data_IF_771025556889
#
_entry.id   IF_771025556889
#
_cell.length_a   1.000
_cell.length_b   1.000
_cell.length_c   1.000
_cell.angle_alpha   90.00
_cell.angle_beta   90.00
_cell.angle_gamma   90.00
#
_symmetry.space_group_name_H-M   'P 1'
#
loop_
_entity.id
_entity.type
_entity.pdbx_description
1 polymer ?
#
# COMPACT_ATOMS: atom_id res chain seq x y z
N UNK A 1 -6.38 4.40 -18.61
CA UNK A 1 -5.10 5.19 -18.34
C UNK A 1 -5.19 6.35 -16.67
N UNK A 2 -5.64 7.42 -16.85
CA UNK A 2 -6.37 7.73 -15.84
C UNK A 2 -6.88 7.10 -14.55
N UNK A 3 -7.71 6.28 -14.40
CA UNK A 3 -8.10 5.66 -12.96
C UNK A 3 -6.93 4.72 -12.40
N UNK A 4 -6.04 4.15 -13.12
CA UNK A 4 -4.96 3.88 -12.55
C UNK A 4 -3.77 4.94 -12.07
N UNK A 5 -4.46 5.78 -11.90
CA UNK A 5 -3.28 7.41 -11.22
C UNK A 5 -4.63 7.38 -10.01
N UNK A 6 -4.99 7.10 -9.40
CA UNK A 6 -6.32 7.69 -8.58
C UNK A 6 -5.46 6.73 -7.43
N UNK A 7 -4.98 5.15 -7.14
CA UNK A 7 -4.46 5.02 -6.11
C UNK A 7 -3.24 5.94 -5.73
N UNK A 8 -2.97 6.14 -6.92
CA UNK A 8 -1.14 7.00 -6.53
C UNK A 8 -2.04 8.19 -5.58
N UNK A 9 -2.85 8.86 -5.88
CA UNK A 9 -2.92 10.38 -5.85
C UNK A 9 -3.91 9.89 -3.42
N UNK A 10 -4.42 8.78 -3.95
CA UNK A 10 -5.00 8.11 -2.28
C UNK A 10 -3.84 7.51 -1.43
N UNK A 11 -3.07 6.66 -2.35
CA UNK A 11 -2.01 5.97 -1.34
C UNK A 11 -0.91 6.84 -0.84
N UNK A 12 -0.46 7.46 -1.73
CA UNK A 12 0.30 8.93 -1.75
C UNK A 12 0.14 10.12 -0.84
N UNK A 13 -0.60 10.22 -0.29
CA UNK A 13 -1.85 11.00 0.69
C UNK A 13 -1.83 10.21 2.16
N UNK A 14 -2.04 8.91 2.04
CA UNK A 14 -1.89 8.49 3.14
C UNK A 14 -0.88 8.27 4.26
N UNK A 15 0.22 9.14 4.09
CA UNK A 15 1.37 9.01 5.28
C UNK A 15 1.36 10.81 5.74
N UNK A 16 0.45 11.18 4.97
CA UNK A 16 0.76 12.72 5.24
C UNK A 16 -0.61 12.74 6.08
N UNK A 17 -1.93 11.86 6.04
CA UNK A 17 -3.05 12.36 6.86
C UNK A 17 -2.75 11.62 7.79
N UNK A 18 -2.00 9.92 8.07
CA UNK A 18 -2.07 9.45 8.87
C UNK A 18 -0.88 10.36 10.05
N UNK A 19 -0.21 10.73 9.96
CA UNK A 19 1.01 11.47 10.25
C UNK A 19 0.41 12.48 10.46
N UNK A 20 -0.69 13.44 10.46
CA UNK A 20 -1.25 14.70 11.23
C UNK A 20 -2.29 13.86 12.25
N UNK A 21 -3.02 12.76 11.90
CA UNK A 21 -3.99 12.48 12.62
C UNK A 21 -3.19 11.70 14.02
N UNK A 22 -1.83 10.71 14.00
CA UNK A 22 -1.26 10.57 15.22
C UNK A 22 -1.92 9.10 15.52
N UNK A 23 -1.18 8.92 16.57
CA UNK A 23 -1.84 7.76 16.93
C UNK A 23 -0.82 5.89 16.54
N UNK A 24 -1.05 5.05 17.39
CA UNK A 24 0.30 3.57 17.45
C UNK A 24 -0.04 3.18 16.12
N UNK A 25 0.71 2.40 15.57
CA UNK A 25 0.54 1.40 14.74
C UNK A 25 -1.12 0.45 14.69
N UNK A 26 -1.22 0.25 15.48
CA UNK A 26 -2.31 -0.58 15.69
C UNK A 26 -3.58 0.39 15.48
N UNK A 27 -3.90 1.71 16.25
CA UNK A 27 -4.63 2.68 15.98
C UNK A 27 -4.80 2.72 14.65
N UNK A 28 -3.80 3.42 14.21
CA UNK A 28 -3.91 3.28 12.59
C UNK A 28 -4.44 2.81 11.87
N UNK A 29 -4.09 1.20 11.76
CA UNK A 29 -4.64 -0.05 11.34
C UNK A 29 -5.96 -0.16 11.46
N UNK A 30 -6.34 -0.26 13.02
CA UNK A 30 -7.39 -0.03 12.90
C UNK A 30 -8.50 0.86 12.62
N UNK A 31 -8.39 1.98 12.71
CA UNK A 31 -9.19 3.10 12.35
C UNK A 31 -9.10 3.08 10.83
N UNK A 32 -8.18 3.19 10.07
CA UNK A 32 -7.94 2.63 8.57
C UNK A 32 -9.07 1.56 8.05
N UNK A 33 -8.75 0.46 8.92
CA UNK A 33 -9.66 -0.46 8.38
C UNK A 33 -11.47 -0.56 9.05
N UNK A 34 -11.84 0.68 9.90
CA UNK A 34 -12.81 0.66 9.62
C UNK A 34 -13.60 1.98 8.61
N UNK A 35 -12.30 2.72 8.29
CA UNK A 35 -12.88 3.35 7.25
C UNK A 35 -13.02 3.22 5.89
N UNK A 36 -12.33 1.94 5.81
CA UNK A 36 -12.55 0.58 4.63
C UNK A 36 -13.52 0.50 4.86
N UNK A 37 -14.17 -0.06 6.14
CA UNK A 37 -15.40 -1.09 5.82
C UNK A 37 -16.41 -0.33 5.84
N UNK A 38 -16.51 1.77 6.30
CA UNK A 38 -17.65 2.27 5.76
C UNK A 38 -17.81 3.00 4.75
N UNK A 39 -16.73 2.93 3.98
CA UNK A 39 -16.70 3.07 2.35
C UNK A 39 -17.18 2.04 1.50
N UNK A 40 -17.26 0.81 1.94
CA UNK A 40 -17.44 -0.81 1.36
C UNK A 40 -19.12 -0.57 1.99
N UNK A 41 -19.04 -0.16 2.49
CA UNK A 41 -20.89 -0.09 3.14
C UNK A 41 -21.64 0.90 2.24
N UNK A 42 -20.95 1.69 2.21
CA UNK A 42 -21.54 3.18 1.33
C UNK A 42 -21.80 2.45 -0.16
N UNK A 43 -20.62 2.23 -0.23
CA UNK A 43 -20.52 1.82 -1.74
C UNK A 43 -21.53 0.56 -2.05
N UNK A 44 -21.56 -0.70 -1.33
CA UNK A 44 -22.71 -1.33 -1.51
C UNK A 44 -24.11 -0.94 -1.43
N UNK A 45 -24.35 -0.11 -0.64
CA UNK A 45 -26.08 0.34 -0.35
C UNK A 45 -25.99 1.06 -1.40
N UNK A 46 -24.90 2.21 -2.66
CA UNK A 46 -25.79 3.26 -3.40
C UNK A 46 -25.82 1.98 -4.44
N UNK A 47 -24.95 0.88 -4.77
CA UNK A 47 -24.97 -0.32 -5.75
C UNK A 47 -25.12 -1.53 -5.82
N UNK A 48 -26.40 -1.53 -4.88
CA UNK A 48 -27.01 -2.51 -4.21
C UNK A 48 -27.38 -3.99 -4.98
N UNK A 49 -28.24 -3.43 -6.17
CA UNK A 49 -28.63 -4.61 -6.97
C UNK A 49 -27.29 -5.09 -7.78
N UNK A 50 -26.42 -3.98 -7.81
CA UNK A 50 -24.94 -4.99 -8.73
C UNK A 50 -24.14 -5.61 -7.43
N UNK A 51 -24.18 -5.61 -6.49
CA UNK A 51 -23.81 -6.27 -5.33
C UNK A 51 -24.56 -7.53 -5.57
N UNK A 52 -25.99 -7.64 -5.13
CA UNK A 52 -26.92 -9.11 -5.09
C UNK A 52 -26.86 -9.54 -6.75
N UNK A 53 -26.55 -9.08 -8.08
CA UNK A 53 -26.10 -9.67 -8.94
C UNK A 53 -24.65 -10.46 -9.07
N UNK A 54 -23.59 -10.17 -8.33
CA UNK A 54 -22.79 -10.83 -8.19
C UNK A 54 -22.32 -11.42 -6.93
N UNK A 55 -22.77 -11.34 -5.89
CA UNK A 55 -22.71 -11.94 -4.59
C UNK A 55 -23.17 -13.40 -4.17
N UNK A 56 -22.09 -13.73 -4.31
CA UNK A 56 -21.51 -15.35 -4.73
C UNK A 56 -20.77 -15.96 -3.38
N UNK A 57 -20.53 -17.35 -2.95
CA UNK A 57 -20.19 -17.30 -2.09
C UNK A 57 -18.56 -17.41 -1.88
N UNK A 58 -18.02 -17.54 -3.26
CA UNK A 58 -16.73 -17.44 -4.26
C UNK A 58 -16.01 -15.71 -3.73
N UNK A 59 -17.01 -15.06 -3.94
CA UNK A 59 -16.90 -13.48 -4.04
C UNK A 59 -16.67 -13.14 -2.13
N UNK A 60 -17.33 -13.78 -1.54
CA UNK A 60 -17.29 -13.83 0.06
C UNK A 60 -16.13 -14.60 0.42
N UNK A 61 -15.86 -15.33 0.06
CA UNK A 61 -14.34 -16.30 0.69
C UNK A 61 -13.18 -15.39 -0.25
N UNK A 62 -13.07 -14.80 -1.37
CA UNK A 62 -12.07 -14.27 -1.92
C UNK A 62 -12.04 -12.63 -1.41
N UNK A 63 -12.94 -12.27 -0.70
CA UNK A 63 -12.91 -10.85 -0.25
C UNK A 63 -12.36 -10.94 1.05
N UNK A 64 -12.82 -11.82 1.43
CA UNK A 64 -12.23 -12.17 3.43
C UNK A 64 -10.96 -12.41 3.59
N UNK A 65 -10.32 -13.75 2.64
CA UNK A 65 -9.38 -13.92 2.59
C UNK A 65 -8.26 -12.60 2.15
N UNK A 66 -8.59 -12.17 1.39
CA UNK A 66 -7.90 -11.22 0.56
C UNK A 66 -7.66 -9.72 1.35
N UNK A 67 -8.74 -9.60 2.40
CA UNK A 67 -9.03 -8.54 3.22
C UNK A 67 -7.58 -8.96 4.80
N UNK A 68 -8.04 -10.06 4.79
CA UNK A 68 -7.28 -11.00 6.43
C UNK A 68 -5.31 -10.60 5.49
N UNK A 69 -4.88 -11.01 4.33
CA UNK A 69 -3.58 -11.06 3.81
C UNK A 69 -3.59 -9.36 3.75
N UNK A 70 -4.56 -8.58 3.39
CA UNK A 70 -3.60 -7.45 3.66
C UNK A 70 -3.59 -6.51 5.09
N UNK A 71 -4.70 -6.93 6.20
CA UNK A 71 -4.04 -6.94 7.51
C UNK A 71 -2.99 -7.85 8.05
N UNK A 72 -2.55 -8.44 7.77
CA UNK A 72 -0.96 -8.98 8.43
C UNK A 72 0.45 -8.31 7.16
N UNK A 73 0.11 -7.63 6.28
CA UNK A 73 1.14 -7.16 5.57
C UNK A 73 1.34 -6.00 5.90
N UNK A 74 0.02 -5.04 6.32
CA UNK A 74 -0.16 -3.93 6.73
C UNK A 74 0.71 -3.92 8.39
N UNK A 75 0.25 -4.65 9.24
CA UNK A 75 0.38 -4.76 10.53
C UNK A 75 2.18 -5.37 10.59
N UNK A 76 2.60 -6.24 10.17
CA UNK A 76 4.12 -6.33 9.61
C UNK A 76 4.76 -5.25 9.13
N UNK A 77 4.27 -4.54 8.37
CA UNK A 77 4.95 -3.30 7.34
C UNK A 77 5.21 -2.58 8.92
N UNK A 78 4.12 -1.80 9.48
CA UNK A 78 4.11 -1.18 11.01
C UNK A 78 5.36 -2.22 12.03
N UNK A 79 5.73 -3.28 11.82
CA UNK A 79 6.70 -3.60 12.83
C UNK A 79 8.11 -3.97 12.18
N UNK A 80 7.91 -4.14 10.80
CA UNK A 80 9.22 -3.45 10.22
C UNK A 80 9.38 -2.24 10.82
N UNK A 81 8.94 -1.20 10.47
CA UNK A 81 9.18 1.09 10.69
C UNK A 81 10.13 0.38 12.20
N UNK A 82 9.24 -0.19 13.21
CA UNK A 82 9.59 -0.14 14.34
C UNK A 82 11.40 -0.92 14.81
N UNK A 83 11.05 -1.99 14.38
CA UNK A 83 12.61 -2.62 13.98
C UNK A 83 13.66 -1.97 13.41
N UNK A 84 13.60 -1.11 12.65
CA UNK A 84 14.80 -0.64 10.95
C UNK A 84 14.34 0.82 11.52
N UNK A 85 13.26 1.24 11.45
CA UNK A 85 13.33 2.40 11.53
C UNK A 85 12.54 3.27 10.35
N UNK A 86 11.60 3.78 10.15
CA UNK A 86 10.40 4.58 8.65
C UNK A 86 10.94 4.63 7.58
N UNK A 87 12.15 5.53 7.90
CA UNK A 87 13.17 5.64 6.74
C UNK A 87 13.85 4.85 5.80
N UNK A 88 13.87 3.41 6.32
CA UNK A 88 14.49 2.22 6.02
C UNK A 88 13.38 1.15 5.38
N UNK A 89 12.03 0.68 6.47
CA UNK A 89 11.39 0.23 6.24
C UNK A 89 10.44 0.09 4.96
N UNK A 90 9.99 1.59 4.75
CA UNK A 90 8.84 1.89 3.97
C UNK A 90 9.70 1.67 2.36
N UNK A 91 10.98 2.03 1.98
CA UNK A 91 11.58 1.78 0.91
C UNK A 91 11.87 1.08 0.21
N UNK A 92 12.38 -0.40 1.13
CA UNK A 92 12.04 -1.69 1.06
C UNK A 92 11.04 -2.18 1.38
N UNK A 93 9.89 -2.18 1.48
CA UNK A 93 8.53 -3.05 1.72
C UNK A 93 7.67 -2.29 0.73
N UNK A 94 7.77 -0.82 -0.05
CA UNK A 94 7.22 -0.70 -1.41
C UNK A 94 7.90 -1.30 -2.74
N UNK A 95 9.07 -1.42 -2.59
CA UNK A 95 9.99 -2.09 -3.69
C UNK A 95 9.74 -3.22 -3.85
N UNK A 96 9.79 -4.08 -2.58
CA UNK A 96 9.49 -5.64 -2.20
C UNK A 96 7.97 -5.73 -3.05
N UNK A 97 6.85 -4.70 -2.65
CA UNK A 97 5.55 -4.95 -3.21
C UNK A 97 5.61 -4.75 -4.65
N UNK A 98 6.35 -3.86 -5.22
CA UNK A 98 6.31 -3.58 -6.78
C UNK A 98 6.80 -4.51 -7.42
N UNK A 99 8.25 -5.32 -6.91
CA UNK A 99 8.60 -6.11 -7.72
C UNK A 99 8.15 -7.62 -7.55
N UNK A 100 7.47 -8.34 -6.75
CA UNK A 100 6.38 -9.37 -6.59
C UNK A 100 5.01 -9.15 -6.74
N UNK A 101 4.62 -8.03 -7.15
CA UNK A 101 3.11 -7.74 -7.73
C UNK A 101 3.66 -7.98 -8.86
N UNK A 102 4.43 -6.89 -9.69
CA UNK A 102 4.74 -7.11 -11.27
C UNK A 102 5.19 -8.67 -11.93
N UNK A 103 6.09 -9.21 -11.11
CA UNK A 103 6.28 -10.92 -11.19
C UNK A 103 5.08 -11.44 -11.05
N UNK A 104 4.05 -11.60 -10.23
CA UNK A 104 3.07 -11.37 -10.25
C UNK A 104 2.44 -11.91 -11.57
N UNK A 105 1.69 -10.64 -11.88
CA UNK A 105 1.36 -10.09 -13.25
C UNK A 105 2.08 -11.31 -14.33
N UNK A 106 3.73 -11.34 -14.36
CA UNK A 106 4.34 -11.81 -15.34
C UNK A 106 4.21 -12.97 -15.53
N UNK A 107 4.22 -13.90 -14.30
CA UNK A 107 4.79 -15.22 -14.21
C UNK A 107 3.24 -16.07 -13.74
N UNK A 108 2.10 -15.69 -13.19
CA UNK A 108 1.35 -16.29 -12.76
C UNK A 108 -0.49 -16.06 -13.63
N UNK A 109 -0.12 -14.92 -13.99
CA UNK A 109 -0.81 -14.50 -15.31
C UNK A 109 -0.65 -14.21 -16.28
N UNK A 110 0.61 -14.15 -16.84
CA UNK A 110 1.15 -14.20 -18.20
C UNK A 110 0.77 -13.08 -18.82
N UNK A 111 1.17 -11.86 -18.10
CA UNK A 111 0.11 -10.33 -18.95
C UNK A 111 1.46 -9.90 -19.68
N UNK A 112 2.93 -10.24 -19.67
CA UNK A 112 3.81 -9.78 -20.75
C UNK A 112 4.47 -11.24 -21.20
N UNK A 113 3.35 -11.03 -22.44
CA UNK A 113 3.55 -12.27 -23.56
C UNK A 113 4.61 -12.23 -24.37
N UNK A 114 5.19 -10.99 -24.58
CA UNK A 114 6.17 -10.74 -26.09
C UNK A 114 7.43 -10.56 -25.44
N UNK A 115 8.51 -10.70 -26.00
CA UNK A 115 9.66 -10.50 -25.71
C UNK A 115 9.98 -8.89 -25.73
N UNK A 116 9.30 -7.85 -26.08
CA UNK A 116 9.20 -6.74 -26.44
C UNK A 116 8.49 -5.97 -24.94
N UNK A 117 7.08 -6.83 -24.55
CA UNK A 117 6.67 -6.55 -22.96
C UNK A 117 7.76 -6.55 -22.06
N UNK A 118 8.16 -7.94 -21.92
CA UNK A 118 9.05 -8.48 -21.41
C UNK A 118 10.49 -7.13 -20.74
N UNK A 119 11.14 -6.96 -22.07
CA UNK A 119 12.25 -6.35 -22.00
C UNK A 119 12.25 -4.74 -21.77
N UNK A 120 10.80 -3.96 -22.03
CA UNK A 120 10.22 -2.41 -21.75
C UNK A 120 10.15 -2.54 -20.67
N UNK A 121 9.09 -3.65 -20.12
CA UNK A 121 8.07 -3.76 -18.65
C UNK A 121 9.46 -4.40 -17.56
N UNK A 122 10.11 -5.32 -17.54
CA UNK A 122 11.68 -5.71 -16.54
C UNK A 122 12.66 -4.14 -16.69
N UNK A 123 12.66 -3.26 -17.67
CA UNK A 123 13.75 -2.04 -17.81
C UNK A 123 12.38 -0.69 -16.86
N UNK A 124 11.32 -0.89 -17.03
CA UNK A 124 10.56 0.25 -16.10
C UNK A 124 11.00 -0.33 -15.13
N UNK A 125 10.38 -1.62 -14.57
CA UNK A 125 10.51 -2.06 -13.14
C UNK A 125 11.83 -1.76 -12.43
N UNK A 126 12.62 -1.86 -13.01
CA UNK A 126 14.27 -1.49 -12.57
C UNK A 126 14.33 -0.10 -11.94
N UNK A 127 13.67 0.62 -13.15
CA UNK A 127 13.63 2.19 -13.28
C UNK A 127 13.06 2.98 -12.07
N UNK A 128 11.28 2.43 -11.87
CA UNK A 128 11.06 2.26 -10.71
C UNK A 128 11.58 2.08 -9.51
N UNK A 129 11.72 1.01 -9.11
CA UNK A 129 12.88 0.23 -7.99
C UNK A 129 14.47 1.24 -7.93
N UNK A 130 14.67 1.83 -8.53
CA UNK A 130 15.92 2.74 -8.39
C UNK A 130 15.45 4.14 -8.00
N UNK A 131 14.43 4.41 -8.90
CA UNK A 131 13.83 5.15 -8.46
C UNK A 131 13.13 5.73 -6.86
N UNK A 132 12.48 4.78 -7.04
CA UNK A 132 11.79 5.10 -5.40
C UNK A 132 12.79 4.44 -4.11
N UNK A 133 14.13 3.90 -4.39
CA UNK A 133 15.08 3.79 -3.55
C UNK A 133 15.67 5.30 -3.54
N UNK A 134 16.15 5.99 -4.36
CA UNK A 134 16.46 7.25 -4.32
C UNK A 134 15.99 7.96 -3.71
N UNK A 135 14.50 7.92 -3.71
CA UNK A 135 13.68 8.97 -3.22
C UNK A 135 13.54 8.83 -1.98
N UNK A 136 14.07 8.09 -1.37
CA UNK A 136 13.78 7.62 0.30
C UNK A 136 16.01 7.30 0.72
N UNK A 137 16.79 8.05 -0.18
CA UNK A 137 17.74 7.73 0.08
C UNK A 137 17.72 9.65 1.27
N UNK A 138 18.62 8.99 2.97
CA UNK A 138 18.22 9.81 3.65
C UNK A 138 20.27 10.05 3.98
N UNK A 139 20.83 11.36 4.00
CA UNK A 139 21.74 11.59 4.65
C UNK A 139 22.60 11.48 5.68
N UNK A 140 23.53 11.08 5.96
CA UNK A 140 23.61 10.60 7.51
C UNK A 140 23.91 11.72 8.44
N UNK A 141 23.75 12.78 7.89
CA UNK A 141 23.80 13.88 9.13
C UNK A 141 22.30 14.18 9.35
N UNK A 142 21.27 14.11 8.45
CA UNK A 142 20.44 14.43 8.36
C UNK A 142 19.80 13.05 9.85
N UNK A 143 20.05 12.05 9.03
CA UNK A 143 19.76 10.76 10.23
C UNK A 143 19.80 10.79 11.79
N UNK A 144 20.65 11.74 11.86
CA UNK A 144 21.05 12.36 13.59
C UNK A 144 20.24 12.92 13.81
N UNK A 145 19.70 13.85 13.26
CA UNK A 145 18.80 14.64 14.01
C UNK A 145 17.07 13.97 14.16
N UNK A 146 16.86 12.97 13.19
CA UNK A 146 15.77 12.17 13.34
C UNK A 146 15.69 10.72 13.68
N UNK A 147 16.79 10.59 14.56
CA UNK A 147 16.91 8.93 15.41
C UNK A 147 16.84 8.98 16.51
N UNK A 148 15.45 9.12 16.71
CA UNK A 148 15.43 8.10 18.10
C UNK A 148 16.38 6.88 17.90
N UNK A 149 17.08 6.91 18.95
CA UNK A 149 18.05 5.33 18.94
C UNK A 149 17.12 4.55 19.17
N UNK A 150 16.48 3.82 18.09
CA UNK A 150 16.01 2.50 18.05
C UNK A 150 17.37 2.02 17.87
N UNK A 151 17.48 0.93 18.75
CA UNK A 151 18.49 -0.31 18.60
C UNK A 151 17.50 -1.45 17.40
N UNK A 152 18.51 -1.27 16.52
CA UNK A 152 18.42 -2.03 14.73
C UNK A 152 17.96 -3.54 14.83
N UNK A 153 16.83 -3.75 14.93
CA UNK A 153 16.83 -5.48 14.92
C UNK A 153 16.22 -5.23 13.72
N UNK A 154 17.70 -5.78 12.69
CA UNK A 154 17.65 -6.09 11.41
C UNK A 154 16.53 -7.44 11.10
N UNK A 155 17.24 -8.21 12.34
CA UNK A 155 16.97 -9.87 11.96
C UNK A 155 14.90 -9.60 11.90
N UNK A 156 14.54 -9.02 12.95
CA UNK A 156 13.12 -8.99 13.35
C UNK A 156 12.59 -8.04 12.25
N UNK A 157 13.25 -6.94 11.83
CA UNK A 157 12.50 -5.97 10.63
C UNK A 157 12.42 -6.68 8.99
N UNK A 158 13.82 -7.72 8.96
CA UNK A 158 13.82 -8.40 7.58
C UNK A 158 12.69 -9.61 7.96
N UNK A 159 12.24 -10.14 9.01
CA UNK A 159 11.17 -11.33 8.93
C UNK A 159 9.70 -10.76 8.23
N UNK A 160 9.65 -9.41 9.28
CA UNK A 160 8.63 -8.33 9.13
C UNK A 160 8.19 -8.03 7.81
N UNK A 161 9.15 -7.55 6.85
CA UNK A 161 9.51 -7.45 5.82
C UNK A 161 9.14 -8.43 4.86
N UNK A 162 9.57 -9.77 4.80
CA UNK A 162 9.06 -10.69 3.98
C UNK A 162 7.35 -11.17 4.17
N UNK A 163 7.00 -11.16 5.83
CA UNK A 163 5.57 -11.35 6.07
C UNK A 163 4.85 -10.19 5.21
N UNK A 164 5.08 -8.92 5.63
CA UNK A 164 4.65 -8.14 5.18
C UNK A 164 4.62 -8.36 3.47
N UNK A 165 5.47 -8.32 2.65
CA UNK A 165 5.38 -8.44 1.33
C UNK A 165 4.86 -9.53 0.96
N UNK A 166 4.29 -10.85 1.45
CA UNK A 166 3.64 -11.63 1.29
C UNK A 166 2.12 -11.45 1.59
N UNK A 167 1.79 -10.61 2.68
CA UNK A 167 0.94 -10.30 2.92
C UNK A 167 0.08 -9.21 1.61
N UNK A 168 0.62 -8.46 1.35
CA UNK A 168 0.56 -7.69 0.36
C UNK A 168 0.30 -8.25 -1.32
N UNK A 169 1.32 -8.93 -1.62
CA UNK A 169 1.23 -9.96 -2.55
C UNK A 169 -0.46 -10.86 -2.52
N UNK A 170 -0.38 -11.59 -1.20
CA UNK A 170 -1.79 -11.96 -0.85
C UNK A 170 -3.04 -11.68 -1.39
N UNK A 171 -2.77 -10.16 -1.06
CA UNK A 171 -4.26 -9.81 -0.82
C UNK A 171 -4.47 -9.01 -2.62
N UNK A 172 -3.50 -8.52 -2.88
CA UNK A 172 -3.92 -8.52 -4.96
C UNK A 172 -3.93 -9.79 -5.69
N UNK A 173 -3.28 -10.89 -5.67
CA UNK A 173 -3.29 -11.80 -5.97
C UNK A 173 -4.40 -12.74 -6.39
N UNK A 174 -4.75 -13.08 -4.98
CA UNK A 174 -6.28 -13.96 -4.29
C UNK A 174 -7.52 -13.21 -5.56
N UNK A 175 -7.70 -11.98 -5.51
CA UNK A 175 -8.74 -11.30 -6.04
C UNK A 175 -8.02 -11.73 -7.50
N UNK A 176 -7.44 -11.32 -8.12
CA UNK A 176 -6.67 -11.29 -9.59
C UNK A 176 -7.24 -12.78 -10.22
N UNK A 177 -6.29 -13.92 -9.50
CA UNK A 177 -7.09 -15.02 -9.65
C UNK A 177 -8.25 -15.50 -9.67
N UNK A 178 -8.62 -15.21 -8.57
CA UNK A 178 -10.30 -15.34 -8.79
C UNK A 178 -11.35 -14.99 -9.30
N UNK A 179 -10.77 -13.90 -10.41
CA UNK A 179 -11.64 -13.05 -10.91
C UNK A 179 -13.27 -12.88 -10.90
N UNK A 180 -13.16 -12.36 -9.57
CA UNK A 180 -14.26 -11.64 -9.32
C UNK A 180 -14.63 -10.40 -9.16
N UNK A 181 -15.68 -9.91 -9.31
CA UNK A 181 -16.45 -8.75 -9.25
C UNK A 181 -15.90 -7.71 -8.42
N UNK A 182 -15.02 -6.74 -9.08
CA UNK A 182 -14.25 -6.00 -7.60
C UNK A 182 -14.95 -4.71 -6.90
N UNK A 183 -16.05 -4.76 -7.20
CA UNK A 183 -17.14 -3.75 -6.44
C UNK A 183 -17.94 -4.25 -5.90
N UNK A 184 -18.15 -5.34 -6.00
CA UNK A 184 -18.96 -6.31 -5.01
C UNK A 184 -18.04 -6.71 -4.18
N UNK A 185 -16.85 -7.02 -4.59
CA UNK A 185 -15.63 -7.74 -3.22
C UNK A 185 -15.29 -6.98 -2.52
N UNK A 186 -15.38 -5.81 -2.71
CA UNK A 186 -15.21 -4.39 -1.91
C UNK A 186 -15.38 -4.67 -0.16
N UNK A 187 -17.00 -4.97 0.10
CA UNK A 187 -17.19 -4.70 1.58
C UNK A 187 -16.94 -6.62 2.02
N UNK A 188 -16.63 -7.47 1.51
CA UNK A 188 -16.10 -8.91 1.86
C UNK A 188 -14.77 -8.49 2.64
N UNK A 189 -13.95 -7.89 1.86
CA UNK A 189 -12.65 -7.79 1.53
C UNK A 189 -12.45 -6.58 3.05
N UNK A 190 -13.47 -5.61 2.60
CA UNK A 190 -13.47 -4.88 4.54
C UNK A 190 -13.76 -5.07 5.32
N UNK A 191 -14.29 -6.17 5.58
CA UNK A 191 -14.74 -7.45 6.96
C UNK A 191 -13.17 -7.75 7.36
N UNK A 192 -13.04 -8.63 6.08
CA UNK A 192 -11.75 -9.32 6.12
C UNK A 192 -10.46 -8.53 6.89
N UNK A 193 -10.19 -7.11 6.23
CA UNK A 193 -9.54 -6.20 6.69
C UNK A 193 -9.71 -6.21 8.49
N UNK A 194 -10.88 -5.95 8.61
CA UNK A 194 -11.32 -5.41 10.31
C UNK A 194 -11.06 -6.77 11.19
N UNK A 195 -11.36 -7.87 10.74
CA UNK A 195 -11.37 -9.15 11.31
C UNK A 195 -9.50 -9.33 11.59
N UNK A 196 -8.77 -9.20 10.44
CA UNK A 196 -7.24 -9.31 10.88
C UNK A 196 -7.08 -7.96 11.21
N UNK A 197 -6.89 -7.14 11.33
CA UNK A 197 -6.46 -5.68 11.91
C UNK A 197 -6.73 -6.05 13.52
N UNK A 198 -8.42 -6.13 14.15
CA UNK A 198 -8.91 -6.81 15.27
C UNK A 198 -8.13 -8.09 16.20
N UNK A 199 -7.66 -8.59 15.40
CA UNK A 199 -6.88 -10.03 16.37
C UNK A 199 -5.78 -9.37 16.21
N UNK A 200 -5.02 -8.34 15.48
CA UNK A 200 -3.77 -8.00 15.86
C UNK A 200 -3.76 -6.90 17.25
N UNK A 201 -4.60 -6.04 17.04
CA UNK A 201 -5.69 -5.28 18.10
C UNK A 201 -5.48 -5.65 19.70
N UNK A 202 -6.16 -6.72 20.05
CA UNK A 202 -6.37 -7.62 20.75
C UNK A 202 -5.01 -6.86 22.07
N UNK A 203 -5.66 -6.87 23.40
CA UNK A 203 -4.57 -6.55 24.25
C UNK A 203 -4.18 -5.04 24.84
N UNK A 204 -4.08 -4.51 23.37
CA UNK A 204 -3.01 -3.21 22.71
C UNK A 204 -3.64 -2.30 23.20
N UNK A 205 -4.55 -2.33 24.21
CA UNK A 205 -5.18 -0.40 24.18
C UNK A 205 -5.71 0.31 22.79
N UNK A 206 -6.59 -0.48 22.09
CA UNK A 206 -6.33 0.46 20.45
C UNK A 206 -7.21 1.25 20.22
N UNK A 207 -8.50 0.83 21.17
CA UNK A 207 -9.97 1.88 21.13
C UNK A 207 -9.42 3.63 21.64
N UNK A 208 -8.96 4.16 21.16
CA UNK A 208 -8.39 6.05 21.35
C UNK A 208 -8.72 6.53 20.63
N UNK A 209 -8.98 7.79 21.27
CA UNK A 209 -9.45 9.01 19.92
C UNK A 209 -8.85 8.71 18.34
N UNK A 210 -7.48 8.42 18.24
CA UNK A 210 -6.36 8.46 16.92
C UNK A 210 -7.09 7.18 16.72
N UNK A 211 -7.63 6.23 16.62
CA UNK A 211 -8.03 5.52 15.94
C UNK A 211 -9.45 5.90 15.05
N UNK A 212 -10.40 6.31 15.89
CA UNK A 212 -11.36 7.05 15.47
C UNK A 212 -10.97 8.47 14.36
N UNK A 213 -10.33 9.04 14.23
CA UNK A 213 -9.39 9.90 13.35
C UNK A 213 -9.26 9.18 12.07
N UNK A 214 -8.58 7.98 12.35
CA UNK A 214 -7.95 7.41 11.10
C UNK A 214 -8.81 6.70 10.61
N UNK A 215 -10.87 6.44 10.63
CA UNK A 215 -11.38 6.46 9.66
C UNK A 215 -11.18 7.26 8.35
N UNK A 216 -10.84 8.10 8.75
CA UNK A 216 -10.48 9.07 7.11
C UNK A 216 -9.32 8.46 6.13
N UNK A 217 -8.35 7.80 7.20
CA UNK A 217 -7.08 7.25 6.40
C UNK A 217 -7.64 6.64 5.78
N UNK A 218 -8.79 5.42 6.38
CA UNK A 218 -9.05 4.41 6.04
C UNK A 218 -10.41 5.05 4.59
N UNK A 219 -11.21 5.66 4.60
CA UNK A 219 -11.77 6.10 3.51
C UNK A 219 -11.03 6.50 2.22
N UNK A 220 -10.13 7.40 2.42
CA UNK A 220 -9.05 7.74 1.07
C UNK A 220 -8.19 6.74 0.94
N UNK A 221 -7.89 5.24 1.79
CA UNK A 221 -7.45 4.31 0.91
C UNK A 221 -8.04 3.31 0.51
N UNK A 222 -9.08 3.32 0.73
CA UNK A 222 -10.37 2.17 0.49
C UNK A 222 -10.39 2.90 -1.09
N UNK A 223 -10.96 4.28 -1.21
CA UNK A 223 -10.73 4.70 -2.69
C UNK A 223 -9.98 4.40 -3.84
N UNK A 224 -8.42 4.36 -2.69
CA UNK A 224 -7.05 3.91 -3.70
C UNK A 224 -7.47 2.21 -4.18
N UNK A 225 -8.03 1.37 -3.27
CA UNK A 225 -7.97 0.32 -3.30
C UNK A 225 -9.48 0.12 -4.58
N UNK A 226 -10.17 0.54 -4.69
CA UNK A 226 -11.18 0.50 -5.39
C UNK A 226 -10.94 0.69 -7.07
N UNK A 227 -10.10 1.60 -7.12
CA UNK A 227 -9.60 1.95 -8.24
C UNK A 227 -8.22 1.22 -8.91
N UNK A 228 -7.58 0.73 -7.70
CA UNK A 228 -6.53 0.24 -7.74
C UNK A 228 -6.71 -1.49 -8.44
N UNK A 229 -8.05 -1.85 -8.15
CA UNK A 229 -8.42 -3.33 -8.32
C UNK A 229 -9.02 -3.14 -10.38
N UNK A 230 -10.08 -2.18 -10.32
CA UNK A 230 -10.92 -1.29 -11.15
C UNK A 230 -9.69 -0.89 -12.24
N UNK A 231 -8.47 -0.98 -12.03
CA UNK A 231 -7.13 -0.75 -13.34
C UNK A 231 -6.50 -2.09 -13.59
N UNK A 232 -6.81 -3.03 -12.50
CA UNK A 232 -5.87 -4.46 -12.74
C UNK A 232 -7.13 -4.85 -13.65
N UNK A 233 -8.45 -4.77 -13.45
CA UNK A 233 -9.19 -5.22 -14.36
C UNK A 233 -9.14 -5.14 -16.09
N UNK A 234 -8.60 -3.84 -16.04
CA UNK A 234 -8.20 -3.18 -16.98
C UNK A 234 -7.05 -3.27 -18.15
N UNK A 235 -6.03 -3.09 -17.15
CA UNK A 235 -4.03 -3.09 -17.73
C UNK A 235 -3.22 -4.74 -17.29
N UNK A 236 -3.97 -4.76 -16.59
CA UNK A 236 -3.20 -6.20 -15.68
C UNK A 236 -2.13 -5.65 -14.01
N UNK A 237 -2.03 -6.93 -13.34
CA UNK A 237 -1.56 -5.81 -12.50
C UNK A 237 -0.53 -5.42 -12.04
N UNK A 238 0.86 -6.41 -13.06
CA UNK A 238 1.86 -5.43 -13.02
C UNK A 238 2.00 -3.95 -13.48
N UNK A 239 0.70 -3.41 -14.40
CA UNK A 239 0.90 -2.09 -14.66
C UNK A 239 -0.04 -1.33 -13.77
N UNK A 240 -1.04 -1.88 -13.90
CA UNK A 240 -1.88 -0.94 -12.29
C UNK A 240 -1.19 -0.77 -11.47
N UNK A 241 -0.55 -1.70 -10.62
CA UNK A 241 0.14 -1.72 -9.18
C UNK A 241 2.07 -0.60 -9.57
N UNK A 242 2.31 -0.75 -10.79
CA UNK A 242 3.42 0.24 -11.23
C UNK A 242 2.64 1.65 -10.90
N UNK A 243 1.54 2.20 -11.91
CA UNK A 243 0.67 3.25 -11.63
C UNK A 243 0.74 3.85 -10.40
N UNK A 244 0.57 3.00 -9.50
CA UNK A 244 0.04 3.15 -7.80
C UNK A 244 1.14 3.84 -7.45
N UNK A 245 2.31 3.43 -7.63
CA UNK A 245 4.02 3.30 -6.98
C UNK A 245 4.29 5.17 -7.19
N UNK A 246 3.30 5.61 -8.38
CA UNK A 246 3.98 7.28 -8.32
C UNK A 246 3.29 7.82 -7.30
N UNK A 247 2.63 7.20 -6.14
CA UNK A 247 2.33 7.95 -4.88
C UNK A 247 3.23 8.29 -4.01
N UNK A 248 4.40 7.47 -4.64
CA UNK A 248 6.20 7.97 -4.08
C UNK A 248 6.27 9.43 -3.92
N UNK A 249 6.22 9.60 -4.96
CA UNK A 249 6.27 11.06 -5.58
C UNK A 249 5.95 12.40 -4.54
N UNK A 250 4.02 11.74 -4.98
CA UNK A 250 2.94 12.77 -3.95
C UNK A 250 3.62 12.52 -2.30
N UNK A 251 4.26 11.31 -1.93
CA UNK A 251 4.43 11.34 -0.48
C UNK A 251 5.56 11.95 -0.02
N UNK A 252 6.61 11.88 -0.86
CA UNK A 252 7.67 12.15 -0.53
C UNK A 252 7.74 14.24 -0.84
N UNK A 253 7.13 14.52 -1.78
CA UNK A 253 6.89 15.88 -2.13
C UNK A 253 6.18 16.57 -0.74
N UNK A 254 4.97 15.78 -0.41
CA UNK A 254 3.81 16.11 0.58
C UNK A 254 4.66 15.97 2.17
N UNK A 255 5.43 15.32 2.50
CA UNK A 255 6.09 15.06 3.73
C UNK A 255 6.97 16.64 3.73
N UNK A 256 7.97 17.01 2.63
CA UNK A 256 8.51 18.26 2.59
C UNK A 256 7.66 19.38 2.85
N UNK A 257 6.83 19.80 2.32
CA UNK A 257 5.79 20.51 2.38
C UNK A 257 5.25 20.92 3.28
N UNK A 258 3.77 19.92 3.95
CA UNK A 258 3.12 19.78 4.44
C UNK A 258 3.29 19.05 5.87
N UNK A 259 4.41 18.20 5.89
CA UNK A 259 5.18 17.87 7.45
C UNK A 259 6.41 18.56 8.04
N UNK A 260 6.63 19.93 6.82
CA UNK A 260 7.88 20.24 7.05
C UNK A 260 9.45 19.72 7.01
N UNK A 261 9.19 18.03 6.44
CA UNK A 261 10.60 17.64 6.60
C UNK A 261 11.80 18.27 5.99
N UNK A 262 12.93 18.10 6.35
CA UNK A 262 13.73 19.21 5.86
C UNK A 262 14.57 18.43 5.29
N UNK A 263 15.25 18.35 4.12
CA UNK A 263 15.99 17.86 2.80
C UNK A 263 17.45 18.75 2.70
N UNK A 264 18.50 18.00 2.91
CA UNK A 264 20.02 18.29 2.84
C UNK A 264 20.14 18.57 0.36
N UNK A 265 20.80 19.75 0.50
CA UNK A 265 21.27 19.54 -0.82
C UNK A 265 21.30 18.80 -1.89
N UNK A 266 21.60 17.69 -1.29
CA UNK A 266 22.02 16.64 -1.97
C UNK A 266 21.08 15.37 -1.73
N UNK A 267 19.93 15.21 -0.86
CA UNK A 267 18.65 14.83 -0.50
C UNK A 267 17.61 15.05 -1.66
N UNK A 268 17.82 16.69 -1.56
CA UNK A 268 16.79 17.16 -2.92
C UNK A 268 17.23 16.41 -4.23
N UNK A 269 18.69 16.53 -4.34
CA UNK A 269 19.25 15.86 -6.09
C UNK A 269 18.15 14.41 -6.33
N UNK A 270 18.40 13.66 -4.78
CA UNK A 270 18.50 12.08 -5.05
C UNK A 270 16.62 12.15 -5.46
N UNK A 271 15.85 13.12 -4.71
CA UNK A 271 14.25 13.23 -4.45
C UNK A 271 13.87 13.73 -5.90
N UNK A 272 14.42 14.61 -6.45
CA UNK A 272 13.76 14.95 -7.90
C UNK A 272 14.61 14.24 -9.30
N UNK A 273 15.94 12.95 -9.10
CA UNK A 273 16.49 12.41 -9.94
C UNK A 273 15.37 10.82 -9.79
N UNK A 274 15.17 10.70 -8.16
CA UNK A 274 14.17 9.54 -8.02
C UNK A 274 12.98 9.74 -8.45
N UNK A 275 12.08 10.83 -8.33
CA UNK A 275 10.81 10.93 -8.60
C UNK A 275 11.01 10.84 -10.06
N UNK A 276 11.62 11.47 -11.14
CA UNK A 276 11.55 11.54 -12.09
C UNK A 276 11.83 9.91 -13.13
N UNK A 277 12.68 9.63 -12.26
CA UNK A 277 12.98 8.01 -12.62
C UNK A 277 11.48 7.04 -12.47
N UNK A 278 10.73 7.23 -11.25
CA UNK A 278 9.40 7.10 -10.98
C UNK A 278 8.33 7.40 -12.06
N UNK A 279 8.23 8.51 -12.64
CA UNK A 279 7.38 8.87 -13.35
C UNK A 279 7.99 8.28 -14.86
N UNK A 280 9.39 8.11 -15.65
CA UNK A 280 9.57 7.39 -16.37
C UNK A 280 9.29 5.70 -16.58
N UNK A 281 9.55 5.29 -15.54
CA UNK A 281 10.03 3.95 -15.35
C UNK A 281 8.12 3.37 -14.88
#
# INVERSE_FOLDING_TARGET
MLIALIPALAWGSIGLISGKLGGTANQQTLGMTWGALLFAIMMTLCSWGHFMANCTWKLWIVGLISGLFWSLGQNQQFHAMKSIGVSKAIPISTGAQLVTNALAGVILFHEWTTKRQLSIGSLALIILVIGATLTALHDKKNAAVNAERVSEDWNGGARALILSTLGYLGYTVVVHWANVDTRAMVLPQAIGMVLGASMFALGKNAFKKETYKNILTGLVWETGNLFMFEATTMVGLAISFSFSQMGIVISTFGSIFFLGEKKTKREWVYVVIGSLMVILG
#
